data_IF_789814306042
#
_entry.id   IF_789814306042
#
_cell.length_a   1.000
_cell.length_b   1.000
_cell.length_c   1.000
_cell.angle_alpha   90.00
_cell.angle_beta   90.00
_cell.angle_gamma   90.00
#
_symmetry.space_group_name_H-M   'P 1'
#
loop_
_entity.id
_entity.type
_entity.pdbx_description
1 polymer ?
#
# COMPACT_ATOMS: atom_id res chain seq x y z
N UNK A 1 9.30 -24.19 -15.59
CA UNK A 1 8.68 -23.56 -14.06
C UNK A 1 8.28 -22.20 -14.55
N UNK A 2 9.60 -21.74 -14.79
CA UNK A 2 9.87 -20.17 -15.13
C UNK A 2 8.30 -19.78 -16.28
N UNK A 3 8.34 -20.79 -17.55
CA UNK A 3 7.42 -20.64 -18.51
C UNK A 3 6.10 -20.84 -17.95
N UNK A 4 5.48 -21.96 -16.98
CA UNK A 4 4.41 -21.96 -16.37
C UNK A 4 4.13 -20.57 -16.17
N UNK A 5 4.66 -19.90 -15.16
CA UNK A 5 5.15 -18.81 -13.97
C UNK A 5 3.88 -17.83 -15.05
N UNK A 6 4.95 -17.50 -16.42
CA UNK A 6 4.87 -16.29 -17.33
C UNK A 6 3.73 -16.39 -17.92
N UNK A 7 3.04 -18.06 -18.13
CA UNK A 7 1.89 -17.85 -18.76
C UNK A 7 0.67 -17.81 -17.91
N UNK A 8 0.37 -18.11 -16.83
CA UNK A 8 0.06 -17.55 -15.67
C UNK A 8 -0.16 -16.16 -15.87
N UNK A 9 0.62 -15.90 -15.85
CA UNK A 9 1.03 -14.28 -15.63
C UNK A 9 0.06 -13.47 -16.50
N UNK A 10 0.56 -13.80 -17.73
CA UNK A 10 -0.24 -13.45 -19.23
C UNK A 10 -2.10 -13.53 -19.54
N UNK A 11 -1.93 -14.67 -18.48
CA UNK A 11 -3.38 -15.66 -18.52
C UNK A 11 -3.88 -14.65 -17.71
N UNK A 12 -3.81 -14.38 -16.23
CA UNK A 12 -3.91 -13.26 -15.14
C UNK A 12 -4.27 -12.00 -15.86
N UNK A 13 -3.24 -11.18 -16.45
CA UNK A 13 -3.38 -9.45 -17.15
C UNK A 13 -4.52 -9.94 -18.26
N UNK A 14 -4.61 -11.23 -18.87
CA UNK A 14 -5.71 -11.18 -19.68
C UNK A 14 -6.98 -11.23 -19.29
N UNK A 15 -7.02 -11.49 -18.31
CA UNK A 15 -8.41 -11.85 -17.62
C UNK A 15 -8.95 -10.69 -17.11
N UNK A 16 -7.76 -9.83 -16.20
CA UNK A 16 -7.92 -8.80 -15.62
C UNK A 16 -8.42 -7.54 -16.74
N UNK A 17 -7.46 -7.69 -17.92
CA UNK A 17 -8.01 -6.47 -18.94
C UNK A 17 -9.33 -7.09 -19.90
N UNK A 18 -10.37 -8.12 -19.62
CA UNK A 18 -10.87 -8.89 -20.20
C UNK A 18 -12.48 -7.97 -18.96
N UNK A 19 -11.89 -8.29 -17.43
CA UNK A 19 -12.60 -7.85 -16.67
C UNK A 19 -13.19 -6.42 -16.47
N UNK A 20 -11.80 -6.27 -17.15
CA UNK A 20 -11.98 -4.40 -16.73
C UNK A 20 -12.68 -4.01 -17.85
N UNK A 21 -13.67 -3.99 -18.83
CA UNK A 21 -14.04 -4.24 -19.86
C UNK A 21 -15.71 -4.76 -19.54
N UNK A 22 -15.95 -4.97 -19.08
CA UNK A 22 -16.96 -5.85 -18.66
C UNK A 22 -17.67 -5.48 -17.13
N UNK A 23 -16.45 -5.40 -16.01
CA UNK A 23 -16.81 -5.00 -14.70
C UNK A 23 -15.78 -4.39 -14.06
N UNK A 24 -15.75 -2.95 -14.89
CA UNK A 24 -14.27 -2.27 -14.08
C UNK A 24 -14.40 -2.33 -12.56
N UNK A 25 -15.31 -2.56 -11.94
CA UNK A 25 -15.29 -1.56 -10.91
C UNK A 25 -15.01 -2.98 -10.10
N UNK A 26 -14.99 -4.33 -10.09
CA UNK A 26 -14.87 -5.52 -9.42
C UNK A 26 -13.29 -5.96 -10.36
N UNK A 27 -13.03 -5.65 -11.10
CA UNK A 27 -11.77 -5.65 -12.31
C UNK A 27 -10.49 -4.97 -11.21
N UNK A 28 -10.45 -3.60 -10.44
CA UNK A 28 -9.83 -2.71 -10.29
C UNK A 28 -9.07 -3.92 -8.71
N UNK A 29 -9.43 -4.47 -7.83
CA UNK A 29 -8.55 -4.87 -6.43
C UNK A 29 -7.96 -6.18 -7.41
N UNK A 30 -8.37 -6.92 -8.57
CA UNK A 30 -7.83 -7.55 -9.33
C UNK A 30 -6.24 -7.54 -9.78
N UNK A 31 -6.58 -5.50 -10.93
CA UNK A 31 -5.39 -5.31 -11.52
C UNK A 31 -4.42 -4.80 -10.30
N UNK A 32 -5.01 -4.46 -9.00
CA UNK A 32 -4.11 -4.01 -8.14
C UNK A 32 -3.02 -5.27 -7.66
N UNK A 33 -3.88 -6.15 -7.56
CA UNK A 33 -2.62 -7.35 -7.26
C UNK A 33 -1.68 -8.08 -8.37
N UNK A 34 -2.33 -7.10 -9.50
CA UNK A 34 -1.49 -7.91 -10.07
C UNK A 34 0.16 -7.06 -9.90
N UNK A 35 0.36 -5.62 -9.47
CA UNK A 35 1.40 -5.33 -9.26
C UNK A 35 2.29 -5.99 -8.08
N UNK A 36 1.86 -6.82 -7.56
CA UNK A 36 2.94 -7.66 -6.68
C UNK A 36 3.63 -8.96 -7.60
N UNK A 37 3.29 -9.11 -8.46
CA UNK A 37 3.89 -10.11 -9.50
C UNK A 37 5.22 -9.65 -10.01
N UNK A 38 5.81 -10.14 -9.80
CA UNK A 38 7.26 -10.11 -10.61
C UNK A 38 7.77 -10.73 -11.75
N UNK A 39 7.08 -11.58 -13.06
CA UNK A 39 7.13 -11.55 -14.14
C UNK A 39 8.08 -10.95 -15.20
N UNK A 40 9.24 -11.70 -15.41
CA UNK A 40 10.19 -11.21 -17.00
C UNK A 40 9.84 -12.25 -18.40
N UNK A 41 9.06 -11.15 -18.75
CA UNK A 41 8.27 -11.74 -19.95
C UNK A 41 9.30 -10.70 -21.11
N UNK A 42 9.83 -11.35 -21.76
CA UNK A 42 11.31 -11.02 -22.48
C UNK A 42 11.01 -10.16 -23.77
N UNK A 43 10.20 -9.41 -23.62
CA UNK A 43 9.63 -8.28 -24.72
C UNK A 43 8.75 -7.22 -24.21
N UNK A 44 8.50 -7.41 -23.02
CA UNK A 44 7.53 -6.30 -22.51
C UNK A 44 7.85 -6.40 -20.72
N UNK A 45 7.99 -4.80 -20.29
CA UNK A 45 8.30 -4.95 -18.88
C UNK A 45 6.77 -5.14 -18.23
N UNK A 46 6.19 -6.08 -17.43
CA UNK A 46 5.53 -6.24 -16.89
C UNK A 46 5.22 -5.24 -15.57
N UNK A 47 5.95 -4.67 -15.10
CA UNK A 47 5.45 -3.53 -14.25
C UNK A 47 4.95 -2.28 -14.77
N UNK A 48 5.44 -2.30 -16.14
CA UNK A 48 4.61 -0.87 -16.89
C UNK A 48 2.92 -1.51 -17.18
N UNK A 49 2.97 -2.78 -18.06
CA UNK A 49 2.03 -3.21 -18.33
C UNK A 49 1.06 -3.34 -16.80
N UNK A 50 1.12 -4.04 -15.79
CA UNK A 50 0.56 -3.86 -14.59
C UNK A 50 -0.05 -2.50 -14.27
N UNK A 51 0.95 -1.69 -14.33
CA UNK A 51 0.25 0.23 -13.90
C UNK A 51 -0.76 0.26 -14.45
N UNK A 52 -0.20 0.42 -15.82
CA UNK A 52 -1.38 1.04 -16.75
C UNK A 52 -2.19 -0.02 -16.76
N UNK A 53 -2.25 -0.71 -16.25
CA UNK A 53 -3.70 -2.05 -16.14
C UNK A 53 -4.49 -1.24 -15.19
N UNK A 54 -4.29 -1.18 -14.13
CA UNK A 54 -4.95 -0.44 -13.05
C UNK A 54 -5.07 0.97 -13.49
N UNK A 55 -4.21 1.96 -14.08
CA UNK A 55 -4.87 3.08 -14.64
C UNK A 55 -6.31 3.15 -15.27
N UNK A 56 -6.05 2.46 -16.32
CA UNK A 56 -6.88 1.39 -17.72
C UNK A 56 -7.97 1.79 -16.94
N UNK A 57 -8.22 0.56 -16.10
CA UNK A 57 -9.04 -0.08 -15.31
C UNK A 57 -10.18 1.35 -14.37
N UNK A 58 -9.20 1.71 -14.02
CA UNK A 58 -9.98 3.13 -13.01
C UNK A 58 -10.49 3.94 -14.05
N UNK A 59 -10.12 4.29 -14.73
CA UNK A 59 -10.57 5.25 -15.86
C UNK A 59 -11.93 4.89 -16.56
N UNK A 60 -11.86 3.42 -16.92
CA UNK A 60 -12.94 2.85 -17.42
C UNK A 60 -13.78 2.41 -16.20
N UNK A 61 -13.63 2.77 -15.11
CA UNK A 61 -14.87 2.53 -14.06
C UNK A 61 -15.41 4.19 -14.06
N UNK A 62 -14.36 5.15 -13.54
CA UNK A 62 -14.64 6.59 -13.83
C UNK A 62 -15.49 6.82 -15.00
N UNK A 63 -15.40 6.78 -15.76
CA UNK A 63 -15.84 6.75 -17.75
C UNK A 63 -17.51 6.54 -16.96
N UNK A 64 -17.57 4.98 -16.75
CA UNK A 64 -18.97 4.01 -16.31
C UNK A 64 -19.58 4.50 -15.47
N UNK A 65 -18.94 4.75 -14.12
CA UNK A 65 -19.77 5.03 -13.23
C UNK A 65 -19.72 6.31 -12.73
N UNK A 66 -19.36 7.34 -13.04
CA UNK A 66 -18.52 8.30 -12.55
C UNK A 66 -17.35 8.48 -11.52
N UNK A 67 -17.21 9.64 -10.98
CA UNK A 67 -16.11 9.74 -10.14
C UNK A 67 -16.02 10.28 -8.69
N UNK A 68 -15.71 9.80 -7.45
CA UNK A 68 -16.18 10.66 -6.44
C UNK A 68 -15.89 11.63 -5.78
N UNK A 69 -17.02 12.42 -6.12
CA UNK A 69 -16.88 14.04 -6.18
C UNK A 69 -16.86 14.69 -4.74
N UNK A 70 -16.47 13.65 -3.71
CA UNK A 70 -15.99 14.15 -2.44
C UNK A 70 -14.57 14.50 -1.86
N UNK A 71 -13.74 14.16 -3.20
CA UNK A 71 -12.28 14.55 -3.06
C UNK A 71 -12.20 16.14 -3.84
N UNK A 72 -12.95 16.43 -4.37
CA UNK A 72 -12.67 17.57 -4.98
C UNK A 72 -11.82 18.07 -6.64
N UNK A 73 -11.68 18.37 -7.15
CA UNK A 73 -10.91 18.45 -7.86
C UNK A 73 -8.98 18.81 -7.44
N UNK A 74 -8.69 19.38 -6.47
CA UNK A 74 -7.57 19.75 -5.99
C UNK A 74 -6.71 18.51 -6.00
N UNK A 75 -6.54 17.38 -5.85
CA UNK A 75 -5.79 16.87 -6.14
C UNK A 75 -5.33 16.14 -7.35
N UNK A 76 -5.95 16.47 -8.36
CA UNK A 76 -6.05 16.06 -9.79
C UNK A 76 -5.35 17.26 -10.36
N UNK A 77 -5.44 18.61 -10.30
CA UNK A 77 -4.80 19.66 -10.58
C UNK A 77 -3.40 19.47 -10.13
N UNK A 78 -3.09 19.20 -8.82
CA UNK A 78 -2.16 19.17 -8.48
C UNK A 78 -1.02 18.35 -8.93
N UNK A 79 -1.74 16.93 -9.31
CA UNK A 79 -1.36 15.62 -9.98
C UNK A 79 -0.82 16.41 -11.52
N UNK A 80 -2.01 16.60 -12.17
CA UNK A 80 -1.42 17.81 -13.62
C UNK A 80 -0.16 18.76 -13.71
N UNK A 81 -0.38 19.44 -12.83
CA UNK A 81 0.40 20.38 -12.46
C UNK A 81 2.29 19.66 -11.84
N UNK A 82 2.19 18.80 -11.49
CA UNK A 82 3.42 17.87 -11.30
C UNK A 82 3.86 17.03 -12.71
N UNK A 83 2.59 16.58 -12.92
CA UNK A 83 2.87 16.31 -15.00
C UNK A 83 3.96 17.07 -15.38
N UNK A 84 3.28 18.68 -15.77
CA UNK A 84 3.59 19.29 -16.70
C UNK A 84 5.11 19.56 -16.15
N UNK A 85 5.49 20.29 -14.67
CA UNK A 85 6.52 20.29 -14.57
C UNK A 85 8.01 19.20 -14.96
N UNK A 86 6.98 17.87 -14.21
CA UNK A 86 8.34 17.06 -14.62
C UNK A 86 8.00 16.53 -16.03
N UNK A 87 7.46 16.64 -16.75
CA UNK A 87 7.62 16.65 -18.42
C UNK A 87 8.27 17.69 -19.13
N UNK A 88 8.35 19.18 -18.49
CA UNK A 88 9.24 19.41 -18.97
C UNK A 88 10.52 19.25 -18.65
N UNK A 89 11.00 18.98 -17.08
CA UNK A 89 12.54 18.63 -16.90
C UNK A 89 13.11 17.33 -17.27
N UNK A 90 12.44 16.23 -17.41
CA UNK A 90 12.26 15.35 -18.50
C UNK A 90 12.98 15.52 -19.60
N UNK A 91 12.19 17.00 -20.51
CA UNK A 91 12.79 17.49 -21.82
C UNK A 91 14.03 18.09 -22.12
N UNK A 92 14.29 18.25 -20.64
CA UNK A 92 15.90 19.35 -20.51
C UNK A 92 16.70 18.24 -20.06
N UNK A 93 16.67 17.23 -19.82
CA UNK A 93 16.94 16.42 -18.68
C UNK A 93 17.48 14.93 -19.33
N UNK A 94 17.11 14.95 -20.95
CA UNK A 94 16.71 13.66 -21.70
C UNK A 94 18.42 13.05 -21.47
N UNK A 95 18.48 11.84 -21.78
CA UNK A 95 19.92 11.25 -21.75
C UNK A 95 19.38 9.31 -22.33
N UNK A 96 20.35 8.92 -22.79
CA UNK A 96 20.27 7.58 -23.06
C UNK A 96 19.58 6.80 -22.28
N UNK A 97 20.16 7.42 -20.50
CA UNK A 97 19.63 6.37 -19.76
C UNK A 97 18.27 6.45 -19.08
N UNK A 98 17.94 7.78 -19.57
CA UNK A 98 16.99 8.60 -18.66
C UNK A 98 15.91 9.39 -19.74
N UNK A 99 14.91 8.42 -20.26
CA UNK A 99 14.21 9.27 -21.56
C UNK A 99 12.33 8.98 -20.86
N UNK A 100 11.82 8.94 -22.16
CA UNK A 100 10.60 9.45 -22.00
C UNK A 100 9.40 8.07 -21.09
N UNK A 101 10.09 7.08 -20.89
CA UNK A 101 9.61 5.78 -20.96
C UNK A 101 9.80 5.65 -19.03
N UNK A 102 11.04 5.69 -18.58
CA UNK A 102 11.56 6.15 -17.22
C UNK A 102 10.45 6.57 -16.30
N UNK A 103 10.58 8.07 -17.09
CA UNK A 103 9.72 9.04 -16.28
C UNK A 103 8.05 8.89 -16.60
N UNK A 104 7.40 8.12 -17.71
CA UNK A 104 6.07 8.08 -17.75
C UNK A 104 5.84 6.34 -16.97
N UNK A 105 6.51 5.66 -16.87
CA UNK A 105 6.05 4.11 -15.74
C UNK A 105 6.31 4.96 -14.35
N UNK A 106 6.96 5.97 -13.85
CA UNK A 106 7.45 6.43 -12.69
C UNK A 106 6.03 7.25 -12.68
N UNK A 107 5.83 8.13 -13.03
CA UNK A 107 4.59 8.91 -12.74
C UNK A 107 3.57 8.08 -13.34
N UNK A 108 3.24 7.24 -13.70
CA UNK A 108 2.08 6.05 -14.00
C UNK A 108 1.93 5.64 -12.59
N UNK A 109 3.14 5.33 -11.84
CA UNK A 109 3.10 5.00 -10.01
C UNK A 109 2.11 5.72 -9.94
N UNK A 110 2.41 7.39 -9.46
CA UNK A 110 1.63 8.27 -8.94
C UNK A 110 0.74 8.64 -8.98
N UNK A 111 0.63 8.56 -10.39
CA UNK A 111 -1.35 8.90 -11.17
C UNK A 111 -2.10 7.78 -10.54
N UNK A 112 -1.86 6.83 -10.47
CA UNK A 112 -2.70 5.42 -10.58
C UNK A 112 -3.60 5.55 -8.44
N UNK A 113 -2.44 6.03 -7.86
CA UNK A 113 -3.12 5.82 -6.67
C UNK A 113 -4.13 7.05 -6.76
N UNK A 114 -4.04 8.22 -7.37
CA UNK A 114 -4.87 8.94 -7.03
C UNK A 114 -6.32 8.68 -8.22
N UNK A 115 -5.94 8.09 -8.98
CA UNK A 115 -7.17 7.25 -9.60
C UNK A 115 -7.96 6.41 -9.06
N UNK A 116 -7.18 5.53 -8.61
CA UNK A 116 -7.91 4.72 -7.41
C UNK A 116 -8.89 5.64 -6.30
N UNK A 117 -8.54 6.45 -5.44
CA UNK A 117 -9.30 7.07 -4.96
C UNK A 117 -10.54 7.78 -5.58
N UNK A 118 -10.31 8.32 -6.55
CA UNK A 118 -11.18 8.94 -7.67
C UNK A 118 -12.56 8.04 -7.77
N UNK A 119 -11.99 6.35 -7.85
CA UNK A 119 -12.86 5.38 -7.84
C UNK A 119 -14.10 5.33 -7.27
N UNK A 120 -15.38 5.28 -7.78
CA UNK A 120 -16.98 5.04 -6.83
C UNK A 120 -16.48 3.87 -6.83
N UNK A 121 -17.47 2.80 -5.52
CA UNK A 121 -17.21 1.95 -5.30
C UNK A 121 -19.31 1.56 -4.89
N UNK A 122 -19.88 0.69 -5.51
CA UNK A 122 -20.58 -0.28 -4.41
C UNK A 122 -20.66 -0.62 -3.89
N UNK A 123 -21.22 -0.72 -2.31
CA UNK A 123 -20.92 -1.56 -1.26
C UNK A 123 -20.58 -3.01 -1.59
N UNK A 124 -21.07 -3.71 -2.59
CA UNK A 124 -20.72 -5.43 -2.85
C UNK A 124 -19.17 -5.22 -3.49
N UNK A 125 -19.01 -4.52 -4.47
CA UNK A 125 -17.80 -3.84 -4.48
C UNK A 125 -16.37 -4.14 -3.51
N UNK A 126 -16.70 -2.63 -2.65
CA UNK A 126 -16.07 -2.23 -1.46
C UNK A 126 -15.94 -3.69 -0.47
N UNK A 127 -16.82 -4.43 -0.63
CA UNK A 127 -16.60 -5.46 0.83
C UNK A 127 -16.14 -6.53 -0.24
N UNK A 128 -16.09 -7.00 -1.72
CA UNK A 128 -15.26 -7.97 -2.26
C UNK A 128 -13.64 -7.29 -2.60
N UNK A 129 -13.52 -6.16 -2.50
CA UNK A 129 -12.12 -5.79 -2.43
C UNK A 129 -11.66 -5.67 -0.86
N UNK A 130 -12.39 -5.25 -0.21
CA UNK A 130 -11.80 -5.00 1.35
C UNK A 130 -11.08 -6.84 1.51
N UNK A 131 -12.30 -7.91 1.09
CA UNK A 131 -12.20 -9.59 1.10
C UNK A 131 -10.48 -9.71 0.82
N UNK A 132 -10.52 -9.42 -0.43
CA UNK A 132 -9.07 -9.51 -1.47
C UNK A 132 -7.86 -9.19 -0.31
N UNK A 133 -8.12 -7.83 0.06
CA UNK A 133 -6.51 -7.48 0.92
C UNK A 133 -6.62 -8.11 2.05
N UNK A 134 -7.90 -8.17 2.26
CA UNK A 134 -7.68 -8.99 4.18
C UNK A 134 -7.08 -10.86 3.92
N UNK A 135 -7.34 -11.09 2.62
CA UNK A 135 -6.43 -12.72 1.89
C UNK A 135 -5.32 -13.03 1.65
N UNK A 136 -5.02 -11.50 0.63
CA UNK A 136 -3.75 -11.46 -0.09
C UNK A 136 -2.49 -11.38 0.48
N UNK A 137 -2.11 -11.77 1.75
CA UNK A 137 -0.91 -11.84 2.49
C UNK A 137 -0.61 -13.18 2.90
N UNK A 138 -2.10 -14.17 3.24
CA UNK A 138 -2.42 -15.11 3.36
C UNK A 138 -1.86 -16.36 2.44
N UNK A 139 -2.67 -15.70 1.46
CA UNK A 139 -2.44 -17.06 0.04
C UNK A 139 -0.79 -16.34 -0.21
N UNK A 140 -0.57 -15.13 0.25
CA UNK A 140 1.18 -15.01 -0.34
C UNK A 140 1.64 -16.57 0.48
N UNK A 141 1.45 -15.99 1.78
CA UNK A 141 2.05 -17.12 2.36
C UNK A 141 1.77 -18.76 2.46
N UNK A 142 0.88 -19.13 1.64
CA UNK A 142 0.43 -20.77 1.48
C UNK A 142 0.75 -21.17 -0.05
N UNK A 143 1.53 -19.49 -1.18
CA UNK A 143 1.70 -20.15 -1.88
C UNK A 143 3.22 -20.17 -1.58
N UNK A 144 4.00 -19.44 -0.81
CA UNK A 144 4.86 -19.47 -0.75
C UNK A 144 5.39 -20.91 -0.11
N UNK A 145 4.97 -21.39 0.80
CA UNK A 145 5.08 -22.91 1.61
C UNK A 145 4.77 -23.86 0.34
N UNK A 146 4.63 -23.90 -0.61
CA UNK A 146 4.48 -24.56 -1.77
C UNK A 146 4.92 -24.45 -2.76
N UNK A 147 5.71 -23.52 -2.70
CA UNK A 147 7.46 -22.73 -3.30
C UNK A 147 8.47 -23.24 -3.16
N UNK A 148 8.26 -23.67 -1.80
CA UNK A 148 9.36 -24.56 -1.22
C UNK A 148 11.10 -24.21 -0.89
N UNK A 149 11.70 -22.87 -1.59
CA UNK A 149 12.39 -22.47 -2.24
C UNK A 149 13.16 -21.42 -1.57
N UNK A 150 12.26 -20.70 -0.91
CA UNK A 150 12.86 -19.00 -0.40
C UNK A 150 11.38 -18.70 1.04
N UNK A 151 10.85 -19.82 1.07
CA UNK A 151 9.75 -19.17 2.50
C UNK A 151 10.29 -19.21 3.28
N UNK A 152 11.32 -19.50 4.18
CA UNK A 152 11.91 -19.94 5.30
C UNK A 152 13.64 -19.47 5.42
N UNK A 153 13.61 -18.45 5.60
CA UNK A 153 15.41 -17.79 5.57
C UNK A 153 15.49 -17.22 6.96
N UNK A 154 16.89 -18.28 7.55
CA UNK A 154 16.91 -17.54 9.33
C UNK A 154 15.89 -17.72 10.06
N UNK A 155 14.79 -18.50 9.71
CA UNK A 155 13.80 -18.73 10.66
C UNK A 155 12.54 -17.04 10.36
N UNK A 156 12.91 -16.32 9.51
CA UNK A 156 12.27 -15.56 9.02
C UNK A 156 10.87 -15.76 7.55
N UNK A 157 9.95 -15.72 8.07
CA UNK A 157 9.05 -15.35 6.34
C UNK A 157 9.68 -14.12 5.24
N UNK A 158 9.98 -14.85 4.56
CA UNK A 158 10.63 -13.93 3.26
C UNK A 158 9.74 -14.61 2.27
N UNK A 159 9.43 -13.22 1.33
CA UNK A 159 8.78 -13.60 0.27
C UNK A 159 9.76 -13.41 -0.84
N UNK A 160 10.06 -14.24 -1.44
CA UNK A 160 11.08 -13.92 -2.86
C UNK A 160 9.81 -14.32 -3.65
N UNK A 161 10.07 -13.25 -4.61
CA UNK A 161 9.47 -12.79 -6.15
C UNK A 161 7.80 -12.19 -5.51
N UNK A 162 6.76 -13.37 -6.08
CA UNK A 162 5.47 -12.62 -6.15
C UNK A 162 4.23 -12.19 -5.28
N UNK A 163 5.30 -11.52 -3.92
CA UNK A 163 4.98 -11.08 -2.57
C UNK A 163 6.16 -10.30 -2.14
N UNK A 164 6.42 -9.93 -2.97
CA UNK A 164 7.71 -8.88 -2.65
C UNK A 164 6.81 -7.65 -1.14
N UNK A 165 7.56 -7.41 -0.36
CA UNK A 165 6.93 -7.17 0.78
C UNK A 165 5.03 -7.21 1.38
N UNK A 166 5.61 -8.72 1.81
CA UNK A 166 4.62 -9.22 2.86
C UNK A 166 4.15 -8.65 4.11
N UNK A 167 5.50 -7.76 4.11
CA UNK A 167 4.76 -7.33 5.78
C UNK A 167 3.98 -6.10 5.78
N UNK A 168 3.87 -5.21 4.55
CA UNK A 168 2.92 -4.24 4.19
C UNK A 168 1.28 -5.08 3.92
N UNK A 169 1.80 -5.70 3.01
CA UNK A 169 0.21 -6.41 2.64
C UNK A 169 -0.44 -7.26 3.92
N UNK A 170 0.18 -7.32 4.90
CA UNK A 170 -0.21 -7.64 5.73
C UNK A 170 -0.79 -6.62 6.85
N UNK A 171 -0.48 -5.83 6.62
CA UNK A 171 -0.34 -4.60 7.58
C UNK A 171 -1.63 -3.75 6.98
N UNK A 172 -2.12 -3.94 5.55
CA UNK A 172 -3.36 -3.19 4.77
C UNK A 172 -4.45 -4.24 5.11
N UNK A 173 -4.13 -6.02 5.39
CA UNK A 173 -5.18 -6.68 5.57
C UNK A 173 -5.55 -6.55 6.94
N UNK A 174 -4.58 -6.07 7.65
CA UNK A 174 -5.21 -5.71 9.29
C UNK A 174 -6.29 -4.95 9.20
N UNK A 175 -6.01 -3.41 8.34
CA UNK A 175 -7.05 -2.67 8.52
C UNK A 175 -8.07 -3.03 7.68
N UNK A 176 -8.24 -3.76 6.47
CA UNK A 176 -9.39 -4.29 5.61
C UNK A 176 -10.15 -5.27 6.58
N UNK A 177 -9.55 -6.12 7.23
CA UNK A 177 -10.38 -6.85 8.54
C UNK A 177 -10.94 -5.99 9.37
N UNK A 178 -10.64 -4.99 9.95
CA UNK A 178 -11.17 -3.90 10.83
C UNK A 178 -12.34 -3.16 10.33
N UNK A 179 -11.75 -2.73 8.94
CA UNK A 179 -13.51 -2.10 7.84
C UNK A 179 -14.58 -3.32 8.10
N UNK A 180 -14.00 -4.76 7.54
CA UNK A 180 -15.10 -5.57 7.46
C UNK A 180 -15.85 -5.99 9.00
N UNK A 181 -14.95 -6.21 10.22
CA UNK A 181 -15.55 -6.17 11.55
C UNK A 181 -16.33 -5.10 11.75
N UNK A 182 -16.01 -3.59 11.60
CA UNK A 182 -16.19 -2.44 12.30
C UNK A 182 -17.99 -2.15 11.60
N UNK A 183 -17.48 -1.80 9.78
CA UNK A 183 -18.67 -1.43 9.16
C UNK A 183 -19.36 -2.33 8.87
N UNK A 184 -19.20 -3.35 8.19
CA UNK A 184 -19.99 -4.55 8.06
C UNK A 184 -20.53 -5.82 8.88
N UNK A 185 -20.35 -5.67 10.24
CA UNK A 185 -20.46 -5.90 11.00
C UNK A 185 -20.29 -7.76 10.90
N UNK A 186 -19.10 -8.34 10.44
CA UNK A 186 -18.83 -9.22 10.14
C UNK A 186 -17.54 -9.87 10.97
N UNK A 187 -17.56 -9.95 12.02
CA UNK A 187 -16.85 -10.50 13.32
C UNK A 187 -16.24 -11.74 13.69
N UNK A 188 -16.43 -12.48 12.01
CA UNK A 188 -15.50 -13.66 11.69
C UNK A 188 -13.87 -12.80 10.98
N UNK A 189 -14.06 -11.88 10.62
CA UNK A 189 -12.80 -11.23 9.76
C UNK A 189 -11.95 -10.40 11.75
N UNK A 190 -12.46 -11.09 12.77
CA UNK A 190 -11.16 -10.34 13.80
C UNK A 190 -10.07 -11.53 13.56
N UNK A 191 -10.71 -12.74 13.43
CA UNK A 191 -9.26 -13.64 13.46
C UNK A 191 -8.50 -13.47 12.30
N UNK A 192 -8.55 -12.61 11.54
CA UNK A 192 -7.58 -12.28 10.01
C UNK A 192 -6.58 -11.05 10.49
N UNK A 193 -7.36 -10.10 11.57
CA UNK A 193 -6.56 -8.71 12.05
C UNK A 193 -5.30 -9.88 12.74
N UNK A 194 -5.75 -10.53 13.43
CA UNK A 194 -4.67 -11.26 14.76
C UNK A 194 -3.82 -11.90 13.32
N UNK A 195 -4.15 -13.25 12.26
CA UNK A 195 -3.46 -13.31 11.51
C UNK A 195 -2.68 -13.10 10.87
N UNK A 196 -3.10 -11.96 10.03
CA UNK A 196 -1.98 -10.57 9.67
C UNK A 196 -1.10 -9.96 10.48
N UNK A 197 -1.81 -9.83 11.48
CA UNK A 197 -0.35 -9.42 12.16
C UNK A 197 0.98 -10.41 12.84
N UNK A 198 0.51 -11.15 12.76
CA UNK A 198 1.46 -12.52 13.23
C UNK A 198 1.84 -12.63 11.93
N UNK A 199 1.58 -12.66 10.77
CA UNK A 199 2.61 -13.05 9.49
C UNK A 199 3.70 -11.31 9.50
N UNK A 200 3.18 -10.50 10.16
CA UNK A 200 4.00 -9.60 9.93
C UNK A 200 5.00 -9.68 10.92
N UNK A 201 5.29 -9.83 12.03
CA UNK A 201 5.90 -10.59 13.29
C UNK A 201 6.59 -11.57 12.36
N UNK A 202 6.62 -12.42 11.97
CA UNK A 202 7.31 -13.68 11.07
C UNK A 202 8.04 -13.12 9.69
N UNK A 203 7.71 -11.93 9.69
CA UNK A 203 9.05 -11.12 8.22
C UNK A 203 9.81 -10.57 9.07
N UNK A 204 10.02 -10.38 10.11
CA UNK A 204 10.75 -9.45 11.10
C UNK A 204 11.43 -8.81 9.89
N UNK A 205 10.43 -7.57 9.67
CA UNK A 205 10.63 -6.53 9.14
C UNK A 205 10.11 -5.35 10.33
N UNK A 206 11.02 -4.45 10.28
CA UNK A 206 10.64 -3.53 11.03
C UNK A 206 9.92 -2.42 10.97
N UNK A 207 10.13 -2.00 9.76
CA UNK A 207 9.16 -0.88 9.51
C UNK A 207 7.86 -1.57 9.37
N UNK A 208 7.50 -2.76 8.58
CA UNK A 208 5.79 -3.69 8.39
C UNK A 208 6.30 -3.63 9.85
N UNK A 209 6.68 -4.66 11.07
CA UNK A 209 5.84 -4.31 12.42
C UNK A 209 5.61 -2.98 13.16
N UNK A 210 6.42 -2.15 12.69
CA UNK A 210 5.61 -0.38 13.82
C UNK A 210 4.12 0.16 12.63
N UNK A 211 4.38 -0.84 11.14
CA UNK A 211 3.02 0.01 10.76
C UNK A 211 1.99 -0.98 11.10
N UNK A 212 2.10 -2.27 10.99
CA UNK A 212 1.18 -3.30 11.53
C UNK A 212 0.87 -2.74 13.14
N UNK A 213 1.67 -2.44 14.13
CA UNK A 213 1.81 -2.23 15.41
C UNK A 213 0.54 -1.26 15.48
N UNK A 214 0.65 0.14 15.02
CA UNK A 214 0.04 1.39 15.10
C UNK A 214 -1.08 1.63 14.45
N UNK A 215 -1.42 0.46 13.41
CA UNK A 215 -3.00 -0.02 13.09
C UNK A 215 -3.58 -0.75 13.39
N UNK A 216 -2.91 -1.32 14.15
CA UNK A 216 -4.03 -2.94 15.18
C UNK A 216 -3.93 -1.72 16.42
N UNK A 217 -3.72 -1.38 16.99
CA UNK A 217 -3.37 -0.03 18.45
C UNK A 217 -5.04 -0.24 18.86
N UNK A 218 -5.64 0.79 18.03
CA UNK A 218 -7.06 1.21 18.69
C UNK A 218 -8.42 0.03 19.02
N UNK A 219 -7.82 -1.32 17.85
CA UNK A 219 -8.48 -2.30 18.45
C UNK A 219 -7.71 -3.07 19.58
N UNK A 220 -6.61 -2.99 19.87
CA UNK A 220 -6.14 -3.85 21.14
C UNK A 220 -6.72 -2.72 22.25
N UNK A 221 -6.37 -1.51 21.93
CA UNK A 221 -7.02 -0.60 23.44
C UNK A 221 -8.80 -0.72 23.33
N UNK A 222 -9.01 -1.00 22.39
CA UNK A 222 -10.75 -0.72 22.69
C UNK A 222 -10.80 -2.29 23.41
N UNK A 223 -10.10 -3.56 22.93
CA UNK A 223 -10.47 -5.24 23.57
C UNK A 223 -9.52 -5.24 24.82
N UNK A 224 -8.76 -4.44 25.46
CA UNK A 224 -8.82 -4.16 27.18
C UNK A 224 -9.40 -3.47 28.10
N UNK A 225 -10.32 -2.38 27.03
CA UNK A 225 -11.38 -1.63 27.70
C UNK A 225 -12.42 -2.48 27.68
N UNK A 226 -12.61 -4.27 27.36
CA UNK A 226 -13.86 -4.68 27.74
C UNK A 226 -13.64 -6.16 27.94
N UNK A 227 -12.20 -6.43 28.62
CA UNK A 227 -11.92 -7.60 29.07
C UNK A 227 -12.66 -7.80 30.49
N UNK A 228 -12.80 -9.33 30.58
CA UNK A 228 -13.52 -9.70 31.73
C UNK A 228 -12.78 -10.31 32.81
N UNK A 229 -12.85 -10.59 34.03
CA UNK A 229 -12.03 -11.08 34.82
C UNK A 229 -12.26 -12.45 34.12
N UNK A 230 -13.09 -13.53 32.91
CA UNK A 230 -12.80 -14.69 33.10
C UNK A 230 -11.45 -14.81 31.81
N UNK A 231 -11.95 -13.45 30.81
CA UNK A 231 -10.82 -13.33 29.66
C UNK A 231 -9.50 -13.22 30.47
N UNK A 232 -9.27 -12.54 31.60
CA UNK A 232 -8.58 -12.14 32.58
C UNK A 232 -7.29 -13.34 32.60
N UNK A 233 -8.28 -14.27 33.44
CA UNK A 233 -7.59 -15.39 33.29
C UNK A 233 -7.00 -16.41 32.16
N UNK A 234 -7.69 -16.46 31.13
CA UNK A 234 -7.56 -17.06 29.77
C UNK A 234 -6.04 -16.46 29.61
N UNK A 235 -5.87 -14.84 29.72
CA UNK A 235 -4.85 -14.54 29.45
C UNK A 235 -3.92 -15.02 30.27
N UNK A 236 -4.00 -14.81 31.61
CA UNK A 236 -3.08 -15.50 32.66
C UNK A 236 -2.21 -16.91 31.95
N UNK A 237 -3.04 -17.75 31.72
CA UNK A 237 -2.26 -18.79 31.48
C UNK A 237 -1.90 -19.39 29.79
N UNK A 238 -2.33 -18.30 29.19
CA UNK A 238 -1.34 -18.02 28.01
C UNK A 238 -0.78 -17.14 28.17
N UNK A 239 -0.54 -16.41 28.86
CA UNK A 239 0.73 -14.74 28.83
C UNK A 239 2.17 -15.84 28.85
N UNK A 240 2.12 -16.74 29.50
CA UNK A 240 3.97 -16.91 29.56
C UNK A 240 3.95 -17.47 27.95
N UNK A 241 3.48 -18.32 26.81
CA UNK A 241 3.75 -18.70 26.02
C UNK A 241 3.82 -17.99 24.86
N UNK A 242 2.55 -16.76 25.26
CA UNK A 242 2.23 -15.78 23.95
C UNK A 242 4.09 -14.76 24.67
N UNK A 243 3.93 -14.58 25.92
CA UNK A 243 5.56 -13.60 26.34
C UNK A 243 6.65 -14.28 25.73
N UNK A 244 6.66 -16.00 25.59
CA UNK A 244 7.37 -16.42 25.50
C UNK A 244 8.02 -16.50 23.54
N UNK A 245 7.26 -16.11 23.11
CA UNK A 245 7.22 -16.04 21.62
C UNK A 245 7.26 -14.59 21.26
N UNK A 246 6.73 -13.63 21.88
CA UNK A 246 7.24 -12.24 21.74
C UNK A 246 8.73 -12.09 22.01
N UNK A 247 9.24 -12.87 23.31
CA UNK A 247 10.42 -12.27 23.45
C UNK A 247 11.80 -13.02 22.39
N UNK A 248 11.27 -14.37 22.03
CA UNK A 248 11.81 -14.28 20.76
C UNK A 248 12.09 -14.26 19.48
N UNK A 249 10.95 -13.55 19.29
CA UNK A 249 10.60 -12.42 17.92
C UNK A 249 11.40 -11.26 18.36
N UNK A 250 10.79 -10.44 19.19
CA UNK A 250 11.54 -8.97 19.79
C UNK A 250 13.26 -9.16 19.70
N UNK A 251 13.89 -10.42 20.74
CA UNK A 251 15.21 -10.55 20.58
C UNK A 251 15.86 -10.74 19.58
N UNK A 252 15.34 -11.49 18.11
CA UNK A 252 15.55 -11.25 16.63
C UNK A 252 15.90 -10.40 16.17
N UNK A 253 14.46 -9.23 16.12
CA UNK A 253 14.20 -8.50 15.87
C UNK A 253 15.16 -7.12 16.43
N UNK A 254 16.26 -7.26 17.35
CA UNK A 254 17.03 -6.64 18.33
C UNK A 254 18.19 -6.96 17.83
N UNK A 255 19.06 -8.49 17.76
CA UNK A 255 20.11 -8.96 17.47
C UNK A 255 20.11 -7.92 15.76
N UNK A 256 18.93 -7.66 15.07
CA UNK A 256 18.98 -7.58 13.48
C UNK A 256 19.24 -5.91 13.59
N UNK A 257 18.74 -5.74 14.89
CA UNK A 257 18.52 -3.70 14.92
C UNK A 257 19.95 -3.14 15.26
N UNK A 258 20.79 -4.40 16.20
CA UNK A 258 21.37 -3.59 16.72
C UNK A 258 22.66 -4.88 16.35
N UNK A 259 24.00 -3.95 15.82
CA UNK A 259 25.25 -4.96 15.35
C UNK A 259 26.57 -4.22 16.20
N UNK A 260 27.47 -4.95 16.89
CA UNK A 260 28.76 -4.67 17.91
C UNK A 260 27.64 -3.18 18.33
N UNK A 261 26.78 -3.36 19.29
CA UNK A 261 26.18 -1.92 19.97
C UNK A 261 25.82 -0.75 18.79
N UNK A 262 25.64 -1.15 17.25
CA UNK A 262 25.39 0.20 16.87
C UNK A 262 23.86 0.13 15.58
N UNK A 263 23.51 0.98 15.62
CA UNK A 263 22.26 0.63 14.70
C UNK A 263 22.27 0.22 13.52
N UNK A 264 22.12 -1.02 13.14
CA UNK A 264 22.15 -1.62 11.92
C UNK A 264 20.95 -0.84 11.00
N UNK A 265 21.76 0.19 10.23
CA UNK A 265 20.93 0.92 9.19
C UNK A 265 20.56 0.58 7.95
N UNK A 266 21.33 -0.84 7.11
CA UNK A 266 21.92 -1.71 6.07
C UNK A 266 22.42 -0.59 5.35
N UNK A 267 23.37 0.07 5.58
CA UNK A 267 24.26 1.67 4.86
C UNK A 267 23.35 2.15 4.29
N UNK A 268 22.02 2.49 5.17
CA UNK A 268 20.97 3.40 4.25
C UNK A 268 21.44 4.61 4.51
N UNK A 269 21.99 5.18 5.86
CA UNK A 269 23.07 6.55 6.38
C UNK A 269 23.61 6.97 5.24
N UNK A 270 24.33 6.48 4.55
CA UNK A 270 25.82 6.11 3.83
C UNK A 270 25.07 6.62 2.13
N UNK A 271 24.00 5.87 1.79
CA UNK A 271 23.49 5.93 0.61
C UNK A 271 22.34 7.52 0.60
N UNK A 272 21.96 7.72 2.13
CA UNK A 272 21.32 9.28 1.88
C UNK A 272 21.77 10.15 2.19
N UNK A 273 23.05 10.05 2.56
CA UNK A 273 24.18 11.15 2.51
C UNK A 273 24.18 11.86 0.88
N UNK A 274 24.85 10.16 0.30
CA UNK A 274 24.84 10.15 -1.49
C UNK A 274 23.97 10.95 -2.08
N UNK A 275 22.99 10.58 -2.01
CA UNK A 275 21.51 10.92 -3.12
C UNK A 275 21.12 12.51 -2.89
N UNK A 276 21.76 12.71 -1.23
CA UNK A 276 21.21 13.90 -1.31
C UNK A 276 22.33 15.07 -1.53
N UNK A 277 23.71 15.02 -1.82
CA UNK A 277 24.57 15.27 -2.19
C UNK A 277 24.42 15.25 -3.47
N UNK A 278 24.13 14.21 -4.47
CA UNK A 278 23.38 14.53 -5.77
C UNK A 278 22.70 15.07 -6.42
N UNK A 279 22.03 15.44 -5.56
CA UNK A 279 20.60 16.27 -5.24
C UNK A 279 21.28 17.79 -5.44
N UNK A 280 22.14 17.98 -5.09
CA UNK A 280 22.73 19.29 -4.60
C UNK A 280 22.45 20.63 -5.31
N UNK A 281 22.80 20.14 -6.80
CA UNK A 281 22.39 21.38 -7.98
C UNK A 281 21.05 20.89 -8.43
N UNK A 282 20.51 20.38 -7.97
CA UNK A 282 19.22 20.27 -8.54
C UNK A 282 17.70 20.31 -7.56
N UNK A 283 17.96 21.15 -6.58
CA UNK A 283 17.22 20.85 -5.74
C UNK A 283 15.84 21.68 -5.82
N UNK A 284 15.69 22.17 -6.71
CA UNK A 284 14.16 22.75 -7.03
C UNK A 284 13.37 22.38 -7.94
N UNK A 285 13.70 21.64 -8.90
CA UNK A 285 12.98 20.93 -10.05
C UNK A 285 13.30 19.48 -10.37
N UNK A 286 14.21 19.19 -9.02
CA UNK A 286 15.15 17.91 -9.35
C UNK A 286 15.53 17.34 -10.83
N UNK A 287 15.60 16.40 -10.78
CA UNK A 287 16.60 15.66 -12.15
C UNK A 287 15.67 14.86 -12.59
N UNK A 288 14.09 14.94 -12.60
CA UNK A 288 12.93 14.12 -13.40
C UNK A 288 12.42 13.08 -12.56
N UNK A 289 11.47 12.68 -12.83
CA UNK A 289 11.04 11.23 -11.87
C UNK A 289 11.25 10.01 -12.48
N UNK A 290 11.70 9.40 -11.97
CA UNK A 290 12.19 7.98 -12.28
C UNK A 290 13.55 8.03 -12.44
N UNK A 291 14.03 9.65 -12.47
CA UNK A 291 15.84 9.15 -12.49
C UNK A 291 16.49 8.72 -12.15
N UNK A 292 16.76 8.50 -10.24
CA UNK A 292 17.42 7.57 -9.31
C UNK A 292 17.53 6.40 -9.85
N UNK A 293 16.31 5.26 -10.28
CA UNK A 293 16.72 4.52 -10.85
C UNK A 293 18.12 4.24 -11.78
N UNK A 294 17.94 5.15 -12.74
CA UNK A 294 19.03 4.95 -13.88
C UNK A 294 20.32 4.91 -13.27
N UNK A 295 20.55 5.91 -11.96
CA UNK A 295 21.84 6.35 -11.19
C UNK A 295 22.20 5.34 -10.59
N UNK A 296 21.35 4.41 -9.78
CA UNK A 296 21.56 3.22 -9.22
C UNK A 296 22.41 2.36 -9.42
N UNK A 297 22.95 2.27 -11.13
CA UNK A 297 23.65 0.90 -11.63
C UNK A 297 24.51 0.56 -11.51
N UNK A 298 25.90 1.40 -10.86
CA UNK A 298 27.23 0.81 -10.63
C UNK A 298 27.52 1.57 -9.55
N UNK A 299 27.56 2.63 -9.61
CA UNK A 299 28.19 3.43 -7.98
C UNK A 299 27.59 2.97 -6.84
N UNK A 300 26.36 3.20 -6.87
CA UNK A 300 25.21 2.90 -5.73
C UNK A 300 25.69 0.99 -5.59
N UNK A 301 25.50 0.38 -6.35
CA UNK A 301 24.97 -1.11 -6.20
C UNK A 301 26.63 -1.90 -5.58
N UNK A 302 27.84 -0.64 -5.94
CA UNK A 302 29.22 -0.96 -5.76
C UNK A 302 28.97 -0.95 -4.11
N UNK A 303 28.49 0.22 -3.51
CA UNK A 303 28.25 0.86 -2.43
C UNK A 303 26.95 -0.25 -1.64
N UNK A 304 26.60 -1.22 -1.92
CA UNK A 304 25.58 -2.23 -1.80
C UNK A 304 24.45 -1.82 -1.30
N UNK A 305 23.93 -0.61 -2.25
CA UNK A 305 22.38 -0.25 -2.24
C UNK A 305 21.56 -0.66 -3.52
N UNK A 306 20.40 -1.00 -3.39
CA UNK A 306 19.35 -1.28 -4.38
C UNK A 306 18.59 -0.58 -4.63
N UNK A 307 18.09 0.55 -3.46
CA UNK A 307 17.07 1.79 -3.66
C UNK A 307 16.90 2.70 -2.17
N UNK A 308 16.88 3.94 -2.78
CA UNK A 308 16.61 4.49 -1.98
C UNK A 308 16.54 4.71 0.06
N UNK A 309 15.14 3.75 -0.34
CA UNK A 309 14.26 3.50 1.02
C UNK A 309 13.86 4.45 1.35
N UNK A 310 13.25 5.48 1.34
CA UNK A 310 13.29 7.18 1.94
C UNK A 310 12.57 7.71 0.61
N UNK A 311 11.20 7.92 0.99
CA UNK A 311 10.69 8.34 -0.39
C UNK A 311 10.42 9.75 0.03
N UNK A 312 10.72 10.54 0.97
CA UNK A 312 10.60 12.02 0.89
C UNK A 312 11.95 12.76 0.23
N UNK A 313 13.27 11.70 0.61
CA UNK A 313 14.50 12.11 0.04
C UNK A 313 14.68 11.92 -1.85
N UNK A 314 13.99 10.80 -2.36
CA UNK A 314 14.02 9.91 -3.26
C UNK A 314 12.88 11.38 -4.24
N UNK A 315 11.76 12.12 -3.40
CA UNK A 315 11.00 13.05 -4.28
C UNK A 315 11.79 13.83 -4.06
N UNK A 316 12.59 14.50 -3.23
CA UNK A 316 13.27 15.71 -3.48
C UNK A 316 14.83 15.76 -4.35
N UNK A 317 15.28 14.38 -4.42
CA UNK A 317 16.28 13.71 -5.87
C UNK A 317 15.39 14.22 -7.15
N UNK A 318 14.28 13.57 -7.60
CA UNK A 318 14.15 12.83 -8.11
C UNK A 318 12.67 14.74 -8.71
N UNK A 319 11.91 15.01 -7.89
CA UNK A 319 11.26 16.08 -8.38
C UNK A 319 11.78 17.62 -8.23
N UNK A 320 12.38 17.55 -7.37
CA UNK A 320 13.20 18.22 -6.43
C UNK A 320 12.02 19.12 -5.24
N UNK A 321 12.17 20.20 -4.33
CA UNK A 321 11.47 20.84 -3.71
C UNK A 321 10.01 21.07 -4.06
N UNK A 322 10.16 21.37 -5.09
CA UNK A 322 8.64 22.04 -5.99
C UNK A 322 7.64 20.48 -6.56
N UNK A 323 8.49 19.75 -6.76
CA UNK A 323 7.46 18.50 -6.81
C UNK A 323 7.14 17.71 -5.19
N UNK A 324 8.19 17.12 -4.56
CA UNK A 324 8.12 17.26 -3.25
C UNK A 324 6.37 17.86 -2.33
N UNK A 325 6.42 19.38 -2.74
CA UNK A 325 5.87 20.52 -2.22
C UNK A 325 4.02 20.10 -2.90
N UNK A 326 4.04 19.48 -4.21
CA UNK A 326 3.17 19.19 -4.78
C UNK A 326 2.51 17.82 -3.95
N UNK A 327 3.00 16.88 -4.10
CA UNK A 327 2.68 15.81 -3.40
C UNK A 327 2.61 15.77 -2.13
N UNK A 328 3.03 16.65 -1.12
CA UNK A 328 2.30 16.23 0.15
C UNK A 328 1.36 17.31 -0.01
N UNK A 329 1.35 18.34 -0.78
CA UNK A 329 -0.20 18.87 -0.78
C UNK A 329 -1.19 18.05 -1.43
N UNK A 330 -1.10 17.47 -2.09
CA UNK A 330 -2.12 16.19 -2.30
C UNK A 330 -2.38 15.39 -1.65
N UNK A 331 -1.67 14.93 -0.84
CA UNK A 331 -1.75 13.88 0.17
C UNK A 331 -2.29 14.52 1.51
N UNK A 332 -1.99 15.76 1.60
CA UNK A 332 -2.85 16.13 3.05
C UNK A 332 -4.19 16.61 2.14
N UNK A 333 -4.61 16.85 1.23
CA UNK A 333 -5.83 17.27 0.84
C UNK A 333 -6.62 16.05 0.86
N UNK A 334 -6.10 14.47 0.34
CA UNK A 334 -6.92 13.06 0.61
C UNK A 334 -6.76 13.02 2.24
N UNK A 335 -5.87 12.87 2.93
CA UNK A 335 -6.25 12.42 3.83
C UNK A 335 -7.03 13.38 4.91
N UNK A 336 -7.34 15.09 4.55
CA UNK A 336 -8.45 15.59 5.15
C UNK A 336 -9.38 15.28 4.81
N UNK A 337 -9.59 15.09 3.48
CA UNK A 337 -10.74 14.17 2.89
C UNK A 337 -11.18 13.03 2.79
N UNK A 338 -10.25 12.40 3.80
CA UNK A 338 -10.57 10.84 3.59
C UNK A 338 -11.15 10.92 5.59
N UNK A 339 -10.59 11.52 6.50
CA UNK A 339 -10.85 12.40 7.63
C UNK A 339 -12.51 12.42 7.80
N UNK A 340 -12.70 13.61 6.68
CA UNK A 340 -14.25 14.95 7.15
C UNK A 340 -14.75 13.39 6.33
N UNK A 341 -14.99 12.26 5.69
CA UNK A 341 -16.00 11.33 4.56
C UNK A 341 -15.78 9.93 5.16
N UNK A 342 -15.13 9.53 6.01
CA UNK A 342 -14.70 8.56 6.74
C UNK A 342 -16.12 7.55 6.63
N UNK A 343 -15.83 6.01 6.56
CA UNK A 343 -17.30 5.63 6.23
C UNK A 343 -17.15 5.21 7.62
N UNK A 344 -16.47 4.48 8.78
CA UNK A 344 -16.61 4.62 10.00
C UNK A 344 -16.82 5.58 10.92
N UNK A 345 -17.85 5.63 11.89
CA UNK A 345 -17.76 6.84 13.01
C UNK A 345 -17.01 6.84 13.96
N UNK A 346 -15.92 5.79 14.20
CA UNK A 346 -14.93 6.25 14.73
C UNK A 346 -13.39 6.14 13.91
N UNK A 347 -12.80 7.63 13.83
CA UNK A 347 -12.03 7.91 12.73
C UNK A 347 -10.36 7.52 13.23
N UNK A 348 -10.47 7.47 14.53
CA UNK A 348 -9.11 6.76 14.70
C UNK A 348 -8.76 5.56 14.07
N UNK A 349 -8.98 4.76 13.47
CA UNK A 349 -8.87 3.75 12.55
C UNK A 349 -7.92 4.29 11.50
N UNK A 350 -8.60 5.53 10.81
CA UNK A 350 -8.10 6.16 9.38
C UNK A 350 -6.72 6.99 9.86
N UNK A 351 -6.64 7.55 11.10
CA UNK A 351 -5.51 8.39 11.61
C UNK A 351 -4.27 7.29 11.60
N UNK A 352 -4.73 6.40 12.38
CA UNK A 352 -3.73 5.25 12.60
C UNK A 352 -2.90 4.66 11.54
N UNK A 353 -4.11 4.62 10.21
CA UNK A 353 -3.55 4.36 8.78
C UNK A 353 -2.59 5.27 8.42
N UNK A 354 -2.93 6.77 8.53
CA UNK A 354 -2.03 7.47 7.72
C UNK A 354 -0.55 7.91 8.43
N UNK A 355 -0.93 7.76 9.85
CA UNK A 355 0.15 7.86 10.95
C UNK A 355 0.92 6.78 10.35
N UNK A 356 0.49 5.60 10.36
CA UNK A 356 1.38 4.32 10.25
C UNK A 356 2.22 4.42 9.22
N UNK A 357 1.39 4.52 7.48
CA UNK A 357 1.99 5.18 6.27
C UNK A 357 3.36 6.05 6.42
N UNK A 358 3.01 6.99 7.33
CA UNK A 358 3.85 8.51 7.12
C UNK A 358 4.95 8.09 7.60
N UNK A 359 5.04 6.95 8.91
CA UNK A 359 6.29 6.31 9.38
C UNK A 359 6.87 5.07 8.59
N UNK A 360 5.94 4.59 8.23
CA UNK A 360 6.89 3.27 6.93
C UNK A 360 7.11 4.13 5.86
N UNK A 361 6.85 5.18 5.37
CA UNK A 361 7.39 6.23 4.37
C UNK A 361 9.05 6.55 4.66
N UNK A 362 9.23 6.99 5.91
CA UNK A 362 10.65 7.18 6.18
C UNK A 362 11.63 5.93 6.04
N UNK A 363 11.49 4.61 5.75
CA UNK A 363 11.82 3.54 5.52
C UNK A 363 12.19 2.65 4.69
N UNK A 364 11.03 3.19 3.72
CA UNK A 364 10.72 2.57 2.43
C UNK A 364 9.69 3.81 1.31
N UNK A 365 9.91 3.18 0.05
CA UNK A 365 9.54 3.98 -1.28
C UNK A 365 8.31 3.45 -1.34
N UNK A 366 7.26 3.74 -0.27
CA UNK A 366 5.68 3.44 0.16
C UNK A 366 4.83 4.19 -1.54
N UNK A 367 5.38 5.24 -1.91
CA UNK A 367 4.68 6.04 -3.03
C UNK A 367 5.61 5.94 -4.43
N UNK A 368 6.40 5.37 -4.56
CA UNK A 368 7.33 5.37 -5.69
C UNK A 368 7.01 4.22 -6.37
N UNK A 369 7.17 2.93 -5.02
CA UNK A 369 6.97 1.78 -5.76
C UNK A 369 5.26 1.19 -5.60
N UNK A 370 4.82 0.65 -6.85
CA UNK A 370 3.59 0.56 -6.99
C UNK A 370 2.85 -0.39 -6.21
N UNK A 371 3.78 -1.45 -5.94
CA UNK A 371 3.13 -2.72 -4.69
C UNK A 371 2.85 -2.46 -3.38
N UNK A 372 3.37 -1.18 -3.26
CA UNK A 372 3.21 0.12 -1.76
C UNK A 372 2.05 1.03 -2.36
N UNK A 373 2.12 1.55 -3.54
CA UNK A 373 0.95 2.91 -3.03
C UNK A 373 -0.19 2.26 -4.18
N UNK A 374 -0.44 1.30 -4.98
CA UNK A 374 -1.49 0.84 -5.37
C UNK A 374 -2.50 0.81 -4.77
N UNK A 375 -2.20 -0.48 -3.56
CA UNK A 375 -2.88 -1.55 -2.56
C UNK A 375 -3.14 -0.38 -1.12
N UNK A 376 -2.42 0.65 -0.82
CA UNK A 376 -2.53 1.90 0.19
C UNK A 376 -3.88 2.61 -0.32
N UNK A 377 -3.68 3.28 -1.37
CA UNK A 377 -4.75 3.94 -1.90
C UNK A 377 -6.20 3.33 -2.19
N UNK A 378 -5.85 1.86 -3.07
CA UNK A 378 -7.45 1.28 -2.80
C UNK A 378 -7.36 1.25 -1.46
N UNK A 379 -7.17 0.93 -0.20
CA UNK A 379 -7.60 0.77 1.22
C UNK A 379 -8.30 2.00 1.26
N UNK A 380 -6.98 3.73 0.78
CA UNK A 380 -8.08 5.01 1.07
C UNK A 380 -9.49 5.06 0.90
N UNK A 381 -8.89 4.58 -0.59
CA UNK A 381 -10.35 4.89 -1.45
C UNK A 381 -11.65 3.81 -1.14
N UNK A 382 -11.55 2.72 -0.66
CA UNK A 382 -12.40 2.13 0.33
C UNK A 382 -12.93 2.88 1.44
N UNK A 383 -11.95 3.53 2.07
CA UNK A 383 -12.34 3.85 3.50
C UNK A 383 -13.26 4.93 3.36
N UNK A 384 -14.05 5.78 2.23
CA UNK A 384 -14.77 6.88 2.01
C UNK A 384 -16.02 5.92 2.21
N UNK A 385 -16.62 7.01 2.59
CA UNK A 385 -18.35 6.96 2.49
C UNK A 385 -18.07 6.63 1.70
N UNK A 386 -19.82 6.24 1.10
CA UNK A 386 -20.68 6.58 -0.40
C UNK A 386 -22.25 7.34 -0.09
N UNK A 387 -22.64 8.02 -1.12
CA UNK A 387 -23.37 8.94 -0.96
C UNK A 387 -24.60 7.82 -0.96
N UNK A 388 -25.01 6.83 -1.46
CA UNK A 388 -25.45 5.62 -1.52
C UNK A 388 -25.91 5.13 0.08
N UNK A 389 -25.08 5.42 0.60
CA UNK A 389 -25.50 4.71 2.18
C UNK A 389 -26.08 5.82 2.84
N UNK A 390 -26.67 6.62 2.67
CA UNK A 390 -27.04 8.07 3.73
C UNK A 390 -28.43 7.35 3.12
N UNK A 391 -28.59 7.67 1.93
CA UNK A 391 -29.96 7.53 1.24
C UNK A 391 -30.69 6.27 1.35
N UNK A 392 -29.83 5.35 1.82
CA UNK A 392 -30.47 3.56 2.14
C UNK A 392 -31.07 3.89 3.63
N UNK A 393 -29.90 4.28 4.35
CA UNK A 393 -30.31 4.20 5.71
C UNK A 393 -31.87 5.51 6.02
N UNK A 394 -31.37 6.40 5.12
CA UNK A 394 -32.92 7.48 5.49
C UNK A 394 -33.90 6.23 4.36
N UNK A 395 -33.88 5.61 3.83
CA UNK A 395 -35.41 5.27 3.36
C UNK A 395 -35.73 3.83 4.08
N UNK A 396 -34.46 3.39 4.59
CA UNK A 396 -34.70 1.98 5.80
C UNK A 396 -35.81 2.72 6.97
N UNK A 397 -34.99 3.71 7.49
CA UNK A 397 -35.32 4.47 8.39
C UNK A 397 -37.01 5.37 8.32
N UNK A 398 -37.29 5.85 7.14
CA UNK A 398 -39.02 5.89 6.31
C UNK A 398 -39.36 4.49 6.44
N UNK A 399 -38.97 3.41 6.05
CA UNK A 399 -39.75 2.36 5.72
C UNK A 399 -40.01 1.59 7.27
N UNK A 400 -39.25 2.40 7.79
CA UNK A 400 -39.29 1.19 9.57
C UNK A 400 -40.22 2.33 10.45
N UNK A 401 -40.22 3.46 9.99
CA UNK A 401 -41.66 4.62 10.20
C UNK A 401 -42.88 4.59 10.13
N UNK A 402 -43.07 4.21 8.83
CA UNK A 402 -44.28 3.51 8.29
C UNK A 402 -45.26 2.28 8.25
N UNK A 403 -44.02 1.27 9.04
CA UNK A 403 -44.33 -0.08 9.30
C UNK A 403 -44.85 0.05 10.94
N UNK A 404 -44.53 0.86 11.94
CA UNK A 404 -44.78 1.05 13.34
C UNK A 404 -46.25 2.13 13.66
N UNK A 405 -46.47 2.67 12.29
CA UNK A 405 -47.82 3.70 12.31
C UNK A 405 -48.99 2.63 12.01
N UNK A 406 -48.76 1.36 12.00
CA UNK A 406 -49.89 1.03 11.20
C UNK A 406 -50.21 -0.22 12.22
#
# INVERSE_FOLDING_TARGET
>A
MEVIINIIGIMLLLWVLLSSLLTPSKAIPLAVLTLVGSFSINFFDYNFIAKMLVVLTCGISILRYGYNKKLGKGPFLLLTGMFLVQFFVNYFRFNPSYGFIEFSTSFATIAMGFFLIYTKWSDINRKFALKMITWSAIFAVLVGVLDKRSFFVDGRIVSVGLFAHLPFWSSLGIYSAILLDKYYKQSKYRIFIYLNFFIVLLTQSRGGAIFAFVIILPFIVNGIKKLNMKFLFVITFISPLVLGFIYVAITKLIDRTLVNGSINTTNRFEAWSVIYELSSNNRVFGLGIGSLKTVTGEYIISQGFSAAHNEYLRFLYESGVIGLLIIVCAMIIVFKMLLKNYIIEEKKYAYFLITGFLIYSLTDNTVSAGEFWGPFMLCVSLSFSSIVERNWKYEKQISERYHSSI
#
